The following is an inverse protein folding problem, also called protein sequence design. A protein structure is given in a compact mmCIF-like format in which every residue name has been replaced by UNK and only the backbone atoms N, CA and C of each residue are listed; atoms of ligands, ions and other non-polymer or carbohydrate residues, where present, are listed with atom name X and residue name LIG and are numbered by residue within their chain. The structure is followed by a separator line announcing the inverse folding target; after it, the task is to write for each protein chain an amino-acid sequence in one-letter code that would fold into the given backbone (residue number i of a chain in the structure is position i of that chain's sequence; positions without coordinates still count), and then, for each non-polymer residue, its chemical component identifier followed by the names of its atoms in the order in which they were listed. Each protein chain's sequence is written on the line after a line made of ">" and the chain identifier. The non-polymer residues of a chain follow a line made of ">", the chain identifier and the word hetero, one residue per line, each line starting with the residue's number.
data_IF_460807560418
#
_entry.id   IF_460807560418
#
_cell.length_a   1.000
_cell.length_b   1.000
_cell.length_c   1.000
_cell.angle_alpha   90.00
_cell.angle_beta   90.00
_cell.angle_gamma   90.00
#
_symmetry.space_group_name_H-M   'P 1'
#
loop_
_entity.id
_entity.type
_entity.pdbx_description
1 polymer ?
#
# COMPACT_ATOMS: atom_id res chain seq x y z
N UNK A 1 -5.08 2.20 -30.52
CA UNK A 1 -5.35 0.92 -29.79
C UNK A 1 -4.83 0.75 -28.11
N UNK A 2 -5.69 1.66 -27.42
CA UNK A 2 -5.16 1.78 -26.07
C UNK A 2 -5.96 0.65 -25.23
N UNK A 3 -4.85 -0.30 -24.96
CA UNK A 3 -5.84 -1.21 -23.60
C UNK A 3 -5.92 -0.64 -22.43
N UNK A 4 -7.24 -1.09 -21.45
CA UNK A 4 -7.03 -0.44 -20.47
C UNK A 4 -6.59 -1.60 -19.91
N UNK A 5 -5.56 -1.44 -18.74
CA UNK A 5 -5.34 -2.53 -18.16
C UNK A 5 -6.02 -3.34 -16.62
N UNK A 6 -6.04 -4.07 -17.22
CA UNK A 6 -7.13 -4.44 -15.84
C UNK A 6 -6.34 -4.08 -14.18
N UNK A 7 -7.14 -3.78 -13.57
CA UNK A 7 -6.78 -3.50 -11.99
C UNK A 7 -7.13 -5.32 -11.40
N UNK A 8 -5.75 -5.29 -10.84
CA UNK A 8 -5.91 -6.56 -10.01
C UNK A 8 -6.31 -6.08 -8.34
N UNK A 9 -7.99 -6.00 -8.65
CA UNK A 9 -8.35 -6.38 -7.24
C UNK A 9 -8.02 -7.62 -6.11
N UNK A 10 -7.48 -7.08 -4.88
CA UNK A 10 -6.83 -7.94 -4.10
C UNK A 10 -7.90 -9.39 -3.66
N UNK A 11 -7.64 -10.04 -3.46
CA UNK A 11 -8.31 -11.34 -3.27
C UNK A 11 -9.38 -11.18 -1.76
N UNK A 12 -10.27 -11.66 -1.88
CA UNK A 12 -11.34 -11.18 -0.69
C UNK A 12 -10.77 -11.76 0.59
N UNK A 13 -10.63 -11.02 1.50
CA UNK A 13 -10.42 -11.30 2.33
C UNK A 13 -11.57 -11.62 3.44
N UNK A 14 -11.21 -12.70 4.40
CA UNK A 14 -12.86 -12.89 5.04
C UNK A 14 -13.61 -11.88 5.35
N UNK A 15 -14.85 -11.74 5.55
CA UNK A 15 -15.20 -10.62 5.64
C UNK A 15 -15.03 -10.33 7.06
N UNK A 16 -14.40 -9.65 7.58
CA UNK A 16 -13.92 -8.79 9.00
C UNK A 16 -14.38 -7.78 8.69
N UNK A 17 -15.67 -7.32 9.93
CA UNK A 17 -16.28 -6.15 9.74
C UNK A 17 -15.43 -4.51 9.51
N UNK A 18 -15.83 -4.20 8.16
CA UNK A 18 -14.68 -3.55 7.29
C UNK A 18 -14.93 -2.34 7.75
N UNK A 19 -15.84 -2.13 8.67
CA UNK A 19 -15.91 -1.00 9.26
C UNK A 19 -14.94 -0.50 10.77
N UNK A 20 -14.43 -1.80 10.59
CA UNK A 20 -13.16 -1.78 12.35
C UNK A 20 -12.03 -1.56 11.55
N UNK A 21 -11.93 -2.21 10.67
CA UNK A 21 -10.45 -2.83 9.67
C UNK A 21 -10.21 -0.86 9.29
N UNK A 22 -11.21 -0.24 8.81
CA UNK A 22 -11.34 1.16 8.11
C UNK A 22 -11.15 1.98 9.55
N UNK A 23 -11.49 1.90 10.55
CA UNK A 23 -11.37 2.60 11.29
C UNK A 23 -10.11 2.86 11.77
N UNK A 24 -9.47 1.43 12.09
CA UNK A 24 -8.17 1.55 12.86
C UNK A 24 -7.00 2.31 11.36
N UNK A 25 -7.53 1.46 10.39
CA UNK A 25 -6.31 2.45 9.27
C UNK A 25 -6.51 3.59 9.33
N UNK A 26 -7.75 4.26 9.30
CA UNK A 26 -7.95 5.65 9.43
C UNK A 26 -7.30 6.60 10.55
N UNK A 27 -7.22 5.77 11.82
CA UNK A 27 -6.69 6.31 13.17
C UNK A 27 -5.05 6.51 12.80
N UNK A 28 -4.38 5.20 11.81
CA UNK A 28 -3.08 4.97 12.13
C UNK A 28 -2.92 6.04 10.72
N UNK A 29 -3.75 6.34 10.13
CA UNK A 29 -2.95 7.73 8.83
C UNK A 29 -3.42 9.12 9.31
N UNK A 30 -4.18 9.11 10.70
CA UNK A 30 -4.02 10.48 11.41
C UNK A 30 -2.95 10.27 11.69
N UNK A 31 -2.39 9.82 12.44
CA UNK A 31 -1.19 9.67 13.18
C UNK A 31 -0.15 9.78 12.44
N UNK A 32 -0.01 9.34 11.52
CA UNK A 32 0.89 9.78 10.11
C UNK A 32 0.96 11.03 9.36
N UNK A 33 -0.02 11.57 9.46
CA UNK A 33 -0.62 13.09 9.20
C UNK A 33 -0.08 13.97 9.76
N UNK A 34 -0.47 13.68 11.39
CA UNK A 34 -0.06 14.77 12.52
C UNK A 34 1.30 14.44 12.50
N UNK A 35 2.11 13.43 12.34
CA UNK A 35 3.09 13.53 12.65
C UNK A 35 4.47 14.48 11.56
N UNK A 36 3.64 14.15 10.08
CA UNK A 36 3.91 14.75 9.26
C UNK A 36 3.82 16.99 9.63
N UNK A 37 2.75 17.09 10.44
CA UNK A 37 2.54 18.16 10.44
C UNK A 37 3.75 18.73 11.47
N UNK A 38 4.00 17.70 12.43
CA UNK A 38 4.36 18.15 13.31
C UNK A 38 6.53 18.11 12.70
N UNK A 39 6.72 18.83 11.58
CA UNK A 39 7.64 18.35 10.76
C UNK A 39 8.54 16.89 10.76
N UNK A 40 7.91 15.60 10.86
CA UNK A 40 8.15 14.41 10.66
C UNK A 40 8.43 14.34 9.45
N UNK A 41 8.45 12.76 9.35
CA UNK A 41 8.90 12.17 7.33
C UNK A 41 7.86 12.61 7.22
N UNK A 42 7.40 12.56 5.80
CA UNK A 42 6.21 12.37 4.72
C UNK A 42 5.22 11.66 5.39
N UNK A 43 4.42 11.07 5.54
CA UNK A 43 3.30 10.32 5.79
C UNK A 43 3.23 9.27 4.47
N UNK A 44 2.85 9.50 3.50
CA UNK A 44 3.16 8.78 2.50
C UNK A 44 4.28 9.20 0.92
N UNK A 45 5.52 8.94 1.35
CA UNK A 45 7.19 9.71 0.40
C UNK A 45 6.88 8.71 -1.03
N UNK A 46 7.45 9.13 -1.89
CA UNK A 46 7.83 8.25 -2.82
C UNK A 46 8.12 8.81 -3.47
N UNK A 47 9.54 7.99 -2.60
CA UNK A 47 11.19 7.79 -3.13
C UNK A 47 12.12 6.79 -3.27
N UNK A 48 11.16 5.44 -2.60
CA UNK A 48 11.27 4.15 -2.51
C UNK A 48 11.54 3.78 -4.13
N UNK A 49 12.86 3.73 -4.71
CA UNK A 49 12.63 2.83 -6.26
C UNK A 49 13.08 1.28 -5.75
N UNK A 50 12.41 0.44 -6.63
CA UNK A 50 12.36 -1.16 -6.31
C UNK A 50 14.01 -1.26 -7.08
N UNK A 51 14.54 -2.04 -6.55
CA UNK A 51 15.78 -2.80 -7.34
C UNK A 51 15.45 -4.02 -8.27
N UNK A 52 14.49 -4.88 -7.50
CA UNK A 52 13.84 -6.51 -8.09
C UNK A 52 12.48 -6.38 -8.44
N UNK A 53 11.79 -6.98 -8.78
CA UNK A 53 10.72 -7.44 -9.12
C UNK A 53 10.60 -8.84 -8.93
N UNK A 54 9.30 -8.77 -7.66
CA UNK A 54 9.25 -10.15 -7.30
C UNK A 54 9.63 -11.68 -8.60
N UNK A 55 8.52 -11.46 -9.37
CA UNK A 55 8.86 -12.21 -10.81
C UNK A 55 10.64 -12.88 -11.35
N UNK A 56 11.37 -11.98 -11.33
CA UNK A 56 12.49 -11.95 -11.34
C UNK A 56 13.19 -12.73 -10.55
N UNK A 57 13.07 -12.17 -9.50
CA UNK A 57 13.71 -13.15 -8.17
C UNK A 57 13.41 -14.32 -8.13
N UNK A 58 12.07 -14.84 -8.09
CA UNK A 58 11.20 -16.11 -8.21
C UNK A 58 12.31 -17.19 -9.40
N UNK A 59 12.65 -16.13 -10.53
CA UNK A 59 12.86 -16.62 -11.81
C UNK A 59 14.70 -17.41 -11.71
N UNK A 60 15.07 -16.24 -10.61
CA UNK A 60 16.69 -16.42 -10.34
C UNK A 60 17.34 -17.27 -9.66
N UNK A 61 16.24 -17.64 -8.57
CA UNK A 61 16.27 -18.30 -7.30
C UNK A 61 15.28 -19.33 -6.81
N UNK A 62 13.92 -19.29 -7.47
CA UNK A 62 13.11 -20.24 -7.84
C UNK A 62 13.37 -22.06 -7.95
#
# INVERSE_FOLDING_TARGET
>A
MTQPTPSSAPAAAPATDDNQLIAERREKLKAMRAAQADGRGVAFPNDFKPRHRAAELLRSHG
#
